data_IF_854674694203
#
_entry.id   IF_854674694203
#
_cell.length_a   1.000
_cell.length_b   1.000
_cell.length_c   1.000
_cell.angle_alpha   90.00
_cell.angle_beta   90.00
_cell.angle_gamma   90.00
#
_symmetry.space_group_name_H-M   'P 1'
#
loop_
_entity.id
_entity.type
_entity.pdbx_description
1 polymer ?
#
# COMPACT_ATOMS: atom_id res chain seq x y z
N UNK A 1 7.89 -19.36 1.79
CA UNK A 1 6.84 -18.53 0.55
C UNK A 1 6.96 -16.97 0.62
N UNK A 2 7.19 -16.12 -0.77
CA UNK A 2 7.40 -15.23 -0.63
C UNK A 2 5.85 -14.35 -1.15
N UNK A 3 5.25 -13.53 -0.18
CA UNK A 3 3.81 -13.25 -0.78
C UNK A 3 3.70 -11.77 0.22
N UNK A 4 2.51 -11.10 -0.88
CA UNK A 4 1.89 -10.06 -0.37
C UNK A 4 1.21 -9.43 0.70
N UNK A 5 1.18 -8.39 1.61
CA UNK A 5 0.31 -8.35 2.90
C UNK A 5 -1.05 -7.47 1.87
N UNK A 6 -1.90 -7.91 1.91
CA UNK A 6 -3.42 -7.27 1.12
C UNK A 6 -4.43 -6.85 2.39
N UNK A 7 -4.15 -7.08 3.42
CA UNK A 7 -4.97 -6.44 4.73
C UNK A 7 -4.55 -6.69 5.74
N UNK A 8 -4.66 -6.22 6.82
CA UNK A 8 -4.53 -5.97 8.45
C UNK A 8 -5.46 -6.20 9.32
N UNK A 9 -6.19 -7.16 9.73
CA UNK A 9 -7.17 -6.99 10.52
C UNK A 9 -7.53 -7.95 11.83
N UNK A 10 -7.67 -7.31 12.91
CA UNK A 10 -7.53 -7.75 13.93
C UNK A 10 -6.48 -8.32 14.56
N UNK A 11 -5.46 -8.16 14.21
CA UNK A 11 -3.58 -8.65 14.37
C UNK A 11 -3.23 -10.05 13.65
N UNK A 12 -4.39 -10.23 13.00
CA UNK A 12 -4.14 -11.14 11.32
C UNK A 12 -3.70 -10.01 10.46
N UNK A 13 -2.79 -11.07 9.47
CA UNK A 13 -2.68 -10.39 8.02
C UNK A 13 -3.05 -11.06 7.19
N UNK A 14 -3.69 -10.59 6.04
CA UNK A 14 -3.83 -11.35 5.07
C UNK A 14 -3.00 -11.37 3.93
N UNK A 15 -2.51 -12.17 3.50
CA UNK A 15 -1.70 -12.40 2.39
C UNK A 15 -1.64 -13.20 1.34
N UNK A 16 -1.50 -12.62 -0.14
CA UNK A 16 -1.54 -13.31 -0.91
C UNK A 16 -0.12 -13.37 -1.90
N UNK A 17 -0.23 -15.23 -1.96
CA UNK A 17 0.92 -15.90 -2.60
C UNK A 17 0.82 -17.05 -3.46
N UNK A 18 1.36 -16.95 -4.58
CA UNK A 18 1.16 -17.94 -5.89
C UNK A 18 -1.01 -18.10 -6.24
N UNK A 19 -1.38 -16.93 -5.72
CA UNK A 19 -2.32 -16.63 -6.63
C UNK A 19 -3.85 -16.95 -5.88
N UNK A 20 -3.32 -17.57 -4.00
CA UNK A 20 -4.12 -17.49 -2.74
C UNK A 20 -4.29 -16.63 -2.09
N UNK A 21 -5.39 -16.27 -1.60
CA UNK A 21 -4.92 -15.36 -0.22
C UNK A 21 -5.29 -15.77 1.55
N UNK A 22 -4.62 -16.19 2.16
CA UNK A 22 -4.89 -16.84 3.61
C UNK A 22 -4.79 -15.40 4.60
N UNK A 23 -5.38 -16.05 5.40
CA UNK A 23 -5.17 -14.97 6.82
C UNK A 23 -3.99 -15.66 7.90
N UNK A 24 -2.69 -15.44 8.25
CA UNK A 24 -1.98 -15.48 9.23
C UNK A 24 -1.57 -14.74 10.35
N UNK A 25 -0.55 -15.65 10.53
CA UNK A 25 -0.36 -15.02 12.17
C UNK A 25 1.22 -14.40 11.60
N UNK A 26 1.95 -13.60 12.57
CA UNK A 26 3.12 -13.06 12.69
C UNK A 26 3.83 -13.47 13.73
N UNK A 27 5.41 -14.02 13.85
CA UNK A 27 6.46 -14.19 14.87
C UNK A 27 6.08 -12.91 15.65
N UNK A 28 6.13 -12.88 17.06
CA UNK A 28 5.86 -11.71 18.34
C UNK A 28 6.75 -10.94 17.96
N UNK A 29 7.89 -10.87 17.59
CA UNK A 29 8.79 -10.20 17.54
C UNK A 29 8.87 -9.11 16.69
N UNK A 30 8.28 -9.62 15.03
CA UNK A 30 7.36 -8.78 14.50
C UNK A 30 6.13 -7.75 14.60
N UNK A 31 5.84 -8.09 15.31
CA UNK A 31 4.27 -7.77 16.05
C UNK A 31 4.53 -6.09 16.79
N UNK A 32 5.84 -6.56 18.03
CA UNK A 32 6.20 -5.37 18.36
C UNK A 32 6.92 -4.37 18.50
N UNK A 33 7.68 -4.69 16.98
CA UNK A 33 8.67 -3.78 16.28
C UNK A 33 7.97 -2.56 15.60
N UNK A 34 9.21 -1.25 16.41
CA UNK A 34 8.77 0.09 15.45
C UNK A 34 8.67 -0.10 13.96
N UNK A 35 7.74 -0.55 13.27
CA UNK A 35 7.68 -1.35 11.61
C UNK A 35 6.91 -2.18 11.74
N UNK A 36 5.78 -2.23 12.54
CA UNK A 36 4.71 -3.61 11.96
C UNK A 36 4.37 -3.84 11.05
N UNK A 37 3.78 -4.87 10.64
CA UNK A 37 3.33 -5.36 9.15
C UNK A 37 2.39 -4.35 8.53
N UNK A 38 2.48 -3.72 7.28
CA UNK A 38 1.77 -2.96 7.16
C UNK A 38 1.24 -3.76 5.04
N UNK A 39 0.06 -3.29 4.82
CA UNK A 39 -0.58 -3.55 3.97
C UNK A 39 0.40 -3.08 2.86
N UNK A 40 0.70 -3.92 1.84
CA UNK A 40 1.70 -3.68 0.28
C UNK A 40 3.33 -4.15 0.77
N UNK A 41 3.28 -5.08 2.40
CA UNK A 41 4.92 -5.26 2.81
C UNK A 41 4.88 -6.90 1.76
N UNK A 42 6.07 -6.88 1.56
CA UNK A 42 6.62 -8.17 0.85
C UNK A 42 7.20 -9.03 2.10
N UNK A 43 6.01 -10.36 2.36
CA UNK A 43 6.65 -10.97 3.28
C UNK A 43 7.01 -12.18 2.91
N UNK A 44 7.91 -12.73 4.23
CA UNK A 44 8.38 -14.20 3.74
C UNK A 44 7.47 -15.11 5.18
N UNK A 45 6.45 -16.24 3.97
CA UNK A 45 5.68 -17.45 5.05
C UNK A 45 6.68 -18.49 5.30
N UNK A 46 6.60 -19.23 6.54
CA UNK A 46 7.03 -20.66 6.61
C UNK A 46 6.10 -21.38 7.78
N UNK A 47 5.68 -22.28 7.74
CA UNK A 47 4.75 -22.81 8.33
C UNK A 47 3.22 -21.69 8.68
N UNK A 48 2.87 -21.37 7.81
CA UNK A 48 1.53 -20.44 7.86
C UNK A 48 1.62 -19.53 8.80
N UNK A 49 2.93 -18.77 9.15
CA UNK A 49 3.21 -17.57 10.25
C UNK A 49 4.59 -16.74 9.17
N UNK A 50 4.10 -15.50 8.97
CA UNK A 50 5.19 -14.67 8.87
C UNK A 50 6.17 -14.52 9.63
N UNK A 51 7.49 -14.82 8.94
CA UNK A 51 8.37 -14.82 9.71
C UNK A 51 9.47 -13.63 9.43
N UNK A 52 9.23 -12.88 8.15
CA UNK A 52 10.23 -11.65 7.60
C UNK A 52 9.61 -11.07 7.18
N UNK A 53 9.74 -9.70 7.14
CA UNK A 53 9.29 -8.34 6.03
C UNK A 53 10.49 -8.15 5.14
N UNK A 54 10.25 -8.03 4.25
CA UNK A 54 11.41 -7.81 3.34
C UNK A 54 11.58 -6.03 3.23
N UNK A 55 12.63 -5.35 2.95
CA UNK A 55 13.07 -3.83 2.92
C UNK A 55 11.89 -3.08 1.41
N UNK A 56 11.08 -2.03 2.44
CA UNK A 56 10.64 -1.37 1.38
C UNK A 56 10.82 -0.17 0.44
N UNK A 57 10.38 -0.69 -0.73
CA UNK A 57 11.26 0.31 -1.71
C UNK A 57 10.37 1.71 -1.54
N UNK A 58 8.98 1.55 -0.94
CA UNK A 58 8.15 3.06 -0.84
C UNK A 58 7.62 2.93 0.46
N UNK A 59 7.56 3.94 1.47
CA UNK A 59 6.12 3.77 1.93
C UNK A 59 5.92 5.17 2.83
N UNK A 60 4.14 5.20 2.27
CA UNK A 60 3.32 5.97 2.36
C UNK A 60 2.57 6.26 3.89
N UNK A 61 3.06 6.99 4.71
CA UNK A 61 3.06 7.13 6.27
C UNK A 61 1.39 7.76 6.63
N UNK A 62 0.52 8.35 5.55
CA UNK A 62 -0.52 8.97 5.60
C UNK A 62 -1.97 7.93 5.28
N UNK A 63 -1.46 6.82 4.38
CA UNK A 63 -2.76 5.81 4.34
C UNK A 63 -2.11 4.63 4.70
N UNK A 64 -0.68 4.22 5.47
CA UNK A 64 -0.33 3.74 6.20
C UNK A 64 0.22 2.47 5.35
N UNK A 65 0.29 2.80 4.00
CA UNK A 65 0.86 1.56 3.35
C UNK A 65 2.21 1.72 2.57
N UNK A 66 2.69 0.29 2.27
CA UNK A 66 4.25 0.33 1.53
C UNK A 66 4.53 -0.20 0.20
N UNK A 67 5.47 -0.23 -0.71
CA UNK A 67 5.84 -0.84 -1.91
C UNK A 67 4.08 -0.43 -2.52
N UNK A 68 4.11 1.16 -2.72
CA UNK A 68 3.40 1.24 -3.73
C UNK A 68 4.32 2.08 -5.09
N UNK A 69 3.87 1.36 -6.09
CA UNK A 69 4.69 1.97 -7.49
C UNK A 69 4.07 2.86 -7.87
N UNK A 70 2.92 2.88 -7.85
CA UNK A 70 2.23 4.04 -8.59
C UNK A 70 0.98 4.44 -7.91
N UNK A 71 0.38 5.92 -8.07
CA UNK A 71 -0.72 6.85 -7.13
C UNK A 71 -0.70 7.24 -8.93
N UNK A 72 -2.41 6.91 -8.96
CA UNK A 72 -3.18 7.23 -9.76
C UNK A 72 -4.69 8.62 -9.31
N UNK A 73 -3.96 9.61 -9.28
CA UNK A 73 -4.68 10.70 -9.07
C UNK A 73 -5.83 11.15 -9.71
N UNK A 74 -7.15 10.86 -9.57
CA UNK A 74 -7.99 10.74 -10.27
C UNK A 74 -8.91 12.40 -10.05
N UNK A 75 -8.84 13.00 -11.32
CA UNK A 75 -9.33 14.17 -11.36
C UNK A 75 -10.77 14.53 -12.11
N UNK A 76 -11.86 15.43 -11.77
CA UNK A 76 -12.84 15.59 -12.37
C UNK A 76 -13.56 17.24 -12.34
N UNK A 77 -14.16 17.09 -13.35
CA UNK A 77 -15.11 18.27 -13.74
C UNK A 77 -15.96 18.54 -12.29
N UNK A 78 -16.57 17.85 -12.07
CA UNK A 78 -17.50 17.81 -11.07
C UNK A 78 -17.64 17.03 -10.29
N UNK A 79 -17.02 16.75 -8.46
CA UNK A 79 -16.50 18.15 -8.49
C UNK A 79 -15.55 18.56 -8.57
N UNK A 80 -15.46 19.89 -8.94
CA UNK A 80 -14.23 20.78 -9.79
C UNK A 80 -13.08 20.34 -8.66
N UNK A 81 -11.79 19.79 -9.08
CA UNK A 81 -10.69 19.63 -8.84
C UNK A 81 -9.76 20.79 -7.90
N UNK A 82 -9.30 20.28 -6.66
CA UNK A 82 -8.65 21.14 -5.56
C UNK A 82 -7.20 21.00 -6.40
N UNK A 83 -6.38 21.80 -7.00
CA UNK A 83 -5.54 21.63 -7.42
C UNK A 83 -4.31 22.13 -6.74
N UNK A 84 -4.62 22.83 -5.85
CA UNK A 84 -3.46 22.50 -4.17
C UNK A 84 -3.40 21.04 -3.17
N UNK A 85 -4.16 20.33 -3.54
CA UNK A 85 -4.24 19.09 -2.79
C UNK A 85 -3.70 17.96 -4.25
N UNK A 86 -3.95 18.33 -5.34
CA UNK A 86 -3.81 17.63 -6.54
C UNK A 86 -1.89 17.47 -6.71
N UNK A 87 -1.17 18.97 -6.21
CA UNK A 87 -0.06 19.27 -6.25
C UNK A 87 0.68 18.41 -4.92
N UNK A 88 0.25 18.67 -3.71
CA UNK A 88 0.57 18.13 -2.54
C UNK A 88 0.83 16.38 -2.59
N UNK A 89 -0.45 16.07 -3.29
CA UNK A 89 0.00 14.34 -3.72
C UNK A 89 1.21 14.35 -4.75
N UNK A 90 1.08 15.13 -5.88
CA UNK A 90 2.24 14.86 -6.76
C UNK A 90 3.55 14.86 -5.84
N UNK A 91 3.74 16.02 -5.26
CA UNK A 91 4.91 15.90 -4.45
C UNK A 91 4.98 15.19 -3.82
N UNK A 92 3.69 14.51 -2.81
CA UNK A 92 4.05 13.10 -1.87
C UNK A 92 4.79 12.09 -2.68
N UNK A 93 4.23 12.02 -4.12
CA UNK A 93 4.57 10.64 -4.51
C UNK A 93 5.66 10.32 -4.91
N UNK A 94 6.36 11.59 -5.93
CA UNK A 94 8.24 11.85 -6.13
C UNK A 94 9.19 11.77 -5.03
N UNK A 95 8.32 12.38 -3.96
CA UNK A 95 9.50 12.62 -2.62
C UNK A 95 9.61 10.97 -2.18
N UNK A 96 8.31 9.99 -1.93
CA UNK A 96 8.49 8.72 -1.69
C UNK A 96 8.45 7.51 -2.57
N UNK A 97 8.97 8.13 -3.49
CA UNK A 97 9.56 7.25 -4.45
C UNK A 97 8.54 6.55 -5.43
N UNK A 98 7.59 6.96 -5.89
CA UNK A 98 6.25 6.13 -6.50
C UNK A 98 5.54 6.47 -7.26
N UNK A 99 5.34 6.10 -9.00
CA UNK A 99 5.32 7.87 -10.13
C UNK A 99 4.12 7.96 -9.92
N UNK A 100 3.50 9.14 -10.00
CA UNK A 100 2.32 9.71 -10.00
C UNK A 100 2.00 9.34 -11.58
N UNK A 101 0.13 9.27 -11.69
CA UNK A 101 -0.32 9.65 -12.87
C UNK A 101 -1.52 10.75 -12.71
N UNK A 102 -1.90 11.29 -13.74
CA UNK A 102 -3.54 12.32 -13.67
C UNK A 102 -4.13 11.91 -14.55
N UNK A 103 -5.57 10.72 -13.84
CA UNK A 103 -6.36 11.10 -14.85
C UNK A 103 -7.23 11.53 -14.78
N UNK A 104 -7.87 12.19 -15.69
CA UNK A 104 -9.07 13.14 -15.71
C UNK A 104 -10.29 11.86 -16.51
N UNK A 105 -11.61 11.70 -14.87
CA UNK A 105 -12.58 11.04 -15.79
C UNK A 105 -13.76 12.01 -15.66
N UNK A 106 -14.93 11.28 -15.86
CA UNK A 106 -16.07 11.99 -15.82
C UNK A 106 -15.75 12.88 -17.67
N UNK A 107 -15.13 12.52 -18.22
CA UNK A 107 -14.84 13.29 -19.20
C UNK A 107 -16.49 13.40 -20.48
N UNK A 108 -17.26 12.75 -20.35
CA UNK A 108 -18.83 12.57 -20.26
C UNK A 108 -19.92 13.85 -20.11
N UNK A 109 -18.97 14.41 -18.84
CA UNK A 109 -19.46 15.98 -18.37
C UNK A 109 -19.70 16.78 -19.98
N UNK A 110 -20.75 17.32 -20.74
CA UNK A 110 -20.80 18.64 -21.95
C UNK A 110 -20.25 19.45 -21.25
#
# INVERSE_FOLDING_TARGET
MKCVVTAVEGGKYKVLGCGEELFVSAKGNLKIKNGAIKVGDEVELSDGVITNVYERKTFFPRINVANIDCVNIVIAPEPAPDYLLVDKMLIECVRLGSKPYITVNKCDFG
#
